data_IF_754961218388
#
_entry.id   IF_754961218388
#
_cell.length_a   1.000
_cell.length_b   1.000
_cell.length_c   1.000
_cell.angle_alpha   90.00
_cell.angle_beta   90.00
_cell.angle_gamma   90.00
#
_symmetry.space_group_name_H-M   'P 1'
#
loop_
_entity.id
_entity.type
_entity.pdbx_description
1 polymer ?
#
# COMPACT_ATOMS: atom_id res chain seq x y z
N UNK A 1 6.13 -29.32 11.69
CA UNK A 1 6.62 -27.63 11.43
C UNK A 1 5.71 -26.72 12.89
N UNK A 2 5.01 -27.37 13.44
CA UNK A 2 4.26 -26.92 14.61
C UNK A 2 4.92 -25.74 15.65
N UNK A 3 6.36 -25.31 15.38
CA UNK A 3 7.04 -24.33 16.23
C UNK A 3 7.74 -23.71 15.39
N UNK A 4 7.70 -23.29 13.91
CA UNK A 4 8.78 -22.54 12.85
C UNK A 4 7.52 -21.34 12.93
N UNK A 5 8.30 -19.90 12.61
CA UNK A 5 7.56 -18.98 12.69
C UNK A 5 6.94 -18.93 11.17
N UNK A 6 5.43 -18.37 10.70
CA UNK A 6 4.42 -18.54 9.93
C UNK A 6 4.95 -18.02 8.53
N UNK A 7 5.75 -17.07 8.64
CA UNK A 7 6.70 -16.37 7.62
C UNK A 7 8.02 -16.81 7.17
N UNK A 8 8.76 -18.08 8.04
CA UNK A 8 9.86 -18.75 7.87
C UNK A 8 9.29 -20.07 7.29
N UNK A 9 7.62 -20.69 7.37
CA UNK A 9 7.35 -21.94 7.05
C UNK A 9 6.63 -21.64 5.59
N UNK A 10 5.80 -20.28 5.56
CA UNK A 10 5.54 -19.74 3.93
C UNK A 10 6.62 -19.47 2.81
N UNK A 11 7.78 -18.81 3.42
CA UNK A 11 8.56 -19.03 2.69
C UNK A 11 9.68 -20.39 2.52
N UNK A 12 9.67 -20.67 3.11
CA UNK A 12 9.50 -23.03 2.80
C UNK A 12 9.36 -22.99 1.65
N UNK A 13 7.82 -23.49 1.48
CA UNK A 13 7.08 -23.54 0.90
C UNK A 13 7.04 -22.67 -0.81
N UNK A 14 7.32 -21.29 -0.24
CA UNK A 14 7.21 -20.74 -1.49
C UNK A 14 8.52 -20.91 -2.11
N UNK A 15 9.22 -21.01 -1.62
CA UNK A 15 10.57 -21.92 -2.45
C UNK A 15 10.64 -23.05 -3.09
N UNK A 16 10.07 -23.85 -2.03
CA UNK A 16 9.39 -25.18 -3.12
C UNK A 16 8.47 -24.88 -4.18
N UNK A 17 7.49 -23.95 -4.54
CA UNK A 17 6.74 -23.90 -5.32
C UNK A 17 5.39 -24.74 -4.33
N UNK A 18 5.08 -25.22 -3.10
CA UNK A 18 4.12 -25.57 -2.84
C UNK A 18 3.14 -24.49 -2.22
N UNK A 19 2.11 -24.02 -3.27
CA UNK A 19 1.34 -22.91 -2.79
C UNK A 19 0.33 -23.73 -1.88
N UNK A 20 0.20 -24.97 -1.92
CA UNK A 20 -1.26 -25.32 -1.18
C UNK A 20 -1.05 -25.74 -0.04
N UNK A 21 0.19 -25.94 0.39
CA UNK A 21 1.05 -25.96 1.28
C UNK A 21 0.95 -25.06 2.51
N UNK A 22 1.42 -24.07 1.90
CA UNK A 22 1.74 -22.76 2.19
C UNK A 22 0.01 -21.99 2.67
N UNK A 23 -0.80 -22.32 1.51
CA UNK A 23 -2.30 -21.50 1.67
C UNK A 23 -2.75 -22.49 3.42
N UNK A 24 -2.92 -23.54 3.06
CA UNK A 24 -3.37 -24.31 4.47
C UNK A 24 -2.60 -23.97 6.03
N UNK A 25 -1.48 -23.58 5.75
CA UNK A 25 -0.50 -23.18 7.08
C UNK A 25 -0.94 -21.61 7.64
N UNK A 26 -1.36 -20.38 5.97
CA UNK A 26 -1.96 -19.24 6.57
C UNK A 26 -3.69 -19.78 7.11
N UNK A 27 -4.21 -20.45 6.54
CA UNK A 27 -5.71 -21.08 7.52
C UNK A 27 -5.69 -21.21 8.45
N UNK A 28 -4.79 -22.66 8.91
CA UNK A 28 -4.63 -22.99 10.21
C UNK A 28 -4.27 -22.60 11.44
N UNK A 29 -3.71 -21.31 11.09
CA UNK A 29 -2.80 -20.79 12.09
C UNK A 29 -3.67 -19.32 12.52
N UNK A 30 -3.65 -18.94 13.81
CA UNK A 30 -3.78 -17.54 14.09
C UNK A 30 -3.36 -16.39 13.63
N UNK A 31 -3.89 -15.34 13.37
CA UNK A 31 -3.07 -14.23 12.27
C UNK A 31 -2.11 -13.24 13.94
N UNK A 32 -1.24 -13.24 13.70
CA UNK A 32 -0.15 -11.78 14.34
C UNK A 32 -0.13 -11.30 13.25
N UNK A 33 -0.56 -9.89 14.33
CA UNK A 33 -0.81 -9.10 12.74
C UNK A 33 0.30 -8.30 11.86
N UNK A 34 1.79 -8.67 12.35
CA UNK A 34 2.79 -8.55 11.84
C UNK A 34 3.45 -9.68 10.36
N UNK A 35 3.01 -10.82 11.39
CA UNK A 35 4.18 -11.83 10.71
C UNK A 35 2.90 -12.55 9.64
N UNK A 36 1.58 -12.52 10.29
CA UNK A 36 0.48 -13.00 9.31
C UNK A 36 0.21 -12.21 7.89
N UNK A 37 0.40 -10.77 8.45
CA UNK A 37 0.55 -10.10 7.20
C UNK A 37 1.54 -10.46 5.75
N UNK A 38 2.76 -10.48 6.35
CA UNK A 38 3.78 -10.99 5.89
C UNK A 38 3.95 -12.14 5.12
N UNK A 39 3.10 -13.01 5.64
CA UNK A 39 3.32 -14.27 5.01
C UNK A 39 2.01 -14.43 4.11
N UNK A 40 1.03 -13.50 4.32
CA UNK A 40 -0.07 -13.32 3.19
C UNK A 40 0.37 -12.86 2.02
N UNK A 41 1.11 -11.44 2.23
CA UNK A 41 1.99 -10.81 1.43
C UNK A 41 2.54 -11.95 0.35
N UNK A 42 3.55 -12.89 1.08
CA UNK A 42 4.65 -13.50 0.36
C UNK A 42 3.10 -14.81 -0.79
N UNK A 43 1.82 -15.11 -0.48
CA UNK A 43 0.71 -15.85 -1.02
C UNK A 43 0.63 -15.13 -1.94
N UNK A 44 0.19 -13.59 -1.94
CA UNK A 44 0.15 -12.71 -2.80
C UNK A 44 1.13 -12.79 -4.01
N UNK A 45 2.09 -12.37 -3.53
CA UNK A 45 3.20 -12.29 -4.44
C UNK A 45 3.67 -13.62 -5.39
N UNK A 46 2.78 -14.68 -4.73
CA UNK A 46 3.26 -16.33 -5.64
C UNK A 46 2.13 -16.06 -6.33
N UNK A 47 0.80 -15.83 -6.07
CA UNK A 47 -0.36 -15.99 -7.00
C UNK A 47 -0.23 -14.79 -7.85
N UNK A 48 0.25 -13.56 -7.70
CA UNK A 48 0.82 -12.40 -8.60
C UNK A 48 1.51 -12.96 -10.05
N UNK A 49 2.59 -14.27 -10.07
CA UNK A 49 3.21 -14.93 -10.98
C UNK A 49 2.36 -15.79 -11.76
N UNK A 50 0.99 -16.32 -11.41
CA UNK A 50 0.51 -17.06 -12.09
C UNK A 50 -1.00 -17.20 -12.63
N UNK A 51 -1.23 -17.71 -13.76
CA UNK A 51 -1.75 -17.49 -14.63
C UNK A 51 -3.28 -17.82 -14.10
N UNK A 52 -4.62 -17.19 -14.55
CA UNK A 52 -5.79 -17.90 -14.65
C UNK A 52 -6.15 -19.17 -13.35
N UNK A 53 -6.43 -20.61 -13.61
CA UNK A 53 -6.87 -21.56 -12.26
C UNK A 53 -6.05 -21.64 -11.21
N UNK A 54 -4.82 -21.66 -11.71
CA UNK A 54 -3.72 -21.43 -10.54
C UNK A 54 -3.54 -20.39 -9.44
N UNK A 55 -4.08 -19.27 -10.02
CA UNK A 55 -3.70 -18.23 -8.93
C UNK A 55 -5.63 -18.36 -7.97
N UNK A 56 -6.39 -18.64 -8.57
CA UNK A 56 -7.89 -18.46 -7.95
C UNK A 56 -7.20 -19.65 -6.94
N UNK A 57 -6.65 -20.77 -7.36
CA UNK A 57 -6.47 -21.67 -5.97
C UNK A 57 -5.82 -20.90 -4.74
N UNK A 58 -4.76 -20.18 -5.22
CA UNK A 58 -5.05 -19.12 -3.53
C UNK A 58 -5.34 -18.42 -3.18
N UNK A 59 -5.98 -17.05 -4.44
CA UNK A 59 -6.18 -16.03 -4.21
C UNK A 59 -7.95 -16.45 -3.11
N UNK A 60 -8.97 -16.65 -3.46
CA UNK A 60 -10.18 -17.40 -2.87
C UNK A 60 -9.68 -18.12 -1.86
N UNK A 61 -8.89 -18.75 -1.09
CA UNK A 61 -8.63 -19.57 0.29
C UNK A 61 -8.08 -18.36 1.18
N UNK A 62 -7.23 -17.47 0.43
CA UNK A 62 -6.58 -16.37 1.34
C UNK A 62 -7.82 -15.14 1.45
N UNK A 63 -8.25 -15.10 0.26
CA UNK A 63 -9.43 -13.84 0.66
C UNK A 63 -10.54 -14.26 1.65
N UNK A 64 -10.96 -15.39 1.59
CA UNK A 64 -12.11 -15.82 3.02
C UNK A 64 -11.43 -15.62 4.16
N UNK A 65 -10.43 -16.33 4.31
CA UNK A 65 -9.93 -15.97 5.52
C UNK A 65 -9.44 -14.37 5.80
N UNK A 66 -9.51 -13.67 5.12
CA UNK A 66 -8.84 -11.85 4.92
C UNK A 66 -10.27 -11.26 5.20
N UNK A 67 -11.22 -12.04 4.81
CA UNK A 67 -12.58 -11.36 5.05
C UNK A 67 -13.44 -11.69 6.57
N UNK A 68 -12.48 -13.07 7.36
CA UNK A 68 -12.89 -13.47 8.41
C UNK A 68 -12.13 -12.94 9.27
N UNK A 69 -11.31 -11.87 8.94
CA UNK A 69 -10.07 -11.32 10.33
C UNK A 69 -11.24 -10.17 11.15
N UNK A 70 -10.92 -10.37 12.47
CA UNK A 70 -11.55 -9.68 13.21
C UNK A 70 -10.44 -7.32 13.43
N UNK A 71 -9.66 -7.83 12.98
CA UNK A 71 -9.30 -6.25 12.96
C UNK A 71 -9.10 -5.92 11.27
N UNK A 72 -10.08 -4.83 11.44
CA UNK A 72 -10.53 -4.36 10.53
C UNK A 72 -9.30 -2.97 9.45
N UNK A 73 -8.04 -3.11 10.19
CA UNK A 73 -7.11 -2.36 10.25
C UNK A 73 -6.26 -3.44 9.57
N UNK A 74 -5.76 -4.45 10.24
CA UNK A 74 -4.89 -5.61 9.50
C UNK A 74 -5.52 -5.74 8.09
N UNK A 75 -7.01 -6.01 7.65
CA UNK A 75 -7.41 -6.39 7.03
C UNK A 75 -7.29 -5.98 5.59
N UNK A 76 -7.31 -4.14 6.14
CA UNK A 76 -7.76 -3.45 4.76
C UNK A 76 -5.81 -3.56 4.66
N UNK A 77 -4.80 -3.25 5.23
CA UNK A 77 -3.42 -3.66 5.06
C UNK A 77 -3.29 -4.60 4.05
N UNK A 78 -3.91 -5.92 4.31
CA UNK A 78 -3.78 -7.11 3.71
C UNK A 78 -4.01 -6.70 2.39
N UNK A 79 -5.20 -6.16 2.02
CA UNK A 79 -5.74 -6.30 0.65
C UNK A 79 -4.67 -5.31 0.09
N UNK A 80 -4.17 -4.40 0.91
CA UNK A 80 -3.60 -3.36 -0.22
C UNK A 80 -2.02 -4.06 -0.48
N UNK A 81 -1.40 -4.63 0.05
CA UNK A 81 -0.45 -5.37 0.14
C UNK A 81 -0.36 -6.35 -0.89
N UNK A 82 -1.40 -7.06 -1.08
CA UNK A 82 -2.10 -8.01 -2.39
C UNK A 82 -1.95 -7.30 -3.54
N UNK A 83 -2.46 -6.38 -3.40
CA UNK A 83 -3.01 -5.67 -4.70
C UNK A 83 -1.64 -4.90 -5.17
N UNK A 84 -1.21 -4.74 -4.45
CA UNK A 84 0.97 -4.23 -4.80
C UNK A 84 1.50 -5.58 -6.24
N UNK A 85 0.88 -6.98 -6.04
CA UNK A 85 0.98 -8.14 -6.97
C UNK A 85 -0.12 -8.15 -7.61
N UNK A 86 -0.98 -7.46 -7.79
CA UNK A 86 -2.04 -7.31 -8.87
C UNK A 86 -2.76 -8.65 -8.64
N UNK A 87 -2.71 -8.65 -6.92
CA UNK A 87 -3.52 -9.71 -6.62
C UNK A 87 -5.24 -9.18 -6.04
N UNK A 88 -6.32 -9.28 -5.88
CA UNK A 88 -7.40 -8.96 -5.61
C UNK A 88 -7.90 -9.82 -4.87
N UNK A 89 -7.98 -8.95 -3.36
CA UNK A 89 -8.60 -9.93 -2.23
C UNK A 89 -9.81 -8.85 -1.90
N UNK A 90 -10.48 -8.27 -2.64
CA UNK A 90 -11.17 -7.24 -2.04
C UNK A 90 -12.18 -6.85 -3.00
N UNK A 91 -13.34 -7.23 -3.46
CA UNK A 91 -14.43 -6.85 -4.25
C UNK A 91 -15.30 -6.11 -3.89
N UNK A 92 -15.12 -5.11 -3.09
CA UNK A 92 -15.84 -4.10 -2.20
C UNK A 92 -16.81 -4.53 -0.93
N UNK A 93 -16.17 -5.38 -0.34
CA UNK A 93 -16.26 -5.88 0.80
C UNK A 93 -15.61 -5.05 2.47
N UNK A 94 -14.24 -4.94 1.81
CA UNK A 94 -13.20 -4.51 2.90
C UNK A 94 -12.86 -3.05 2.49
N UNK A 95 -12.61 -2.99 1.34
CA UNK A 95 -12.59 -1.37 1.24
C UNK A 95 -13.70 -0.54 1.18
N UNK A 96 -13.86 1.27 1.09
CA UNK A 96 -15.21 1.70 0.57
C UNK A 96 -14.78 1.67 -0.72
N UNK A 97 -15.68 1.17 -1.52
CA UNK A 97 -16.32 1.28 -2.90
C UNK A 97 -16.58 3.40 -3.65
N UNK A 98 -15.81 3.34 -4.60
CA UNK A 98 -15.68 4.70 -4.59
C UNK A 98 -15.45 5.24 -6.37
N UNK A 99 -16.20 5.96 -6.46
CA UNK A 99 -16.28 6.62 -8.18
C UNK A 99 -15.06 7.15 -8.49
N UNK A 100 -15.16 7.55 -9.86
CA UNK A 100 -14.01 8.74 -10.79
C UNK A 100 -14.45 9.82 -10.18
N UNK A 101 -15.52 10.19 -9.82
CA UNK A 101 -15.76 11.20 -9.25
C UNK A 101 -15.30 12.12 -7.87
N UNK A 102 -15.79 10.60 -6.97
CA UNK A 102 -15.05 10.51 -5.79
C UNK A 102 -13.13 10.98 -5.59
N UNK A 103 -13.04 10.32 -6.76
CA UNK A 103 -11.30 10.39 -6.65
C UNK A 103 -11.16 11.90 -7.02
N UNK A 104 -11.32 12.34 -8.08
CA UNK A 104 -11.45 13.86 -8.46
C UNK A 104 -11.29 15.07 -7.00
N UNK A 105 -12.74 14.84 -6.84
CA UNK A 105 -13.17 15.66 -5.54
C UNK A 105 -12.02 15.53 -4.63
N UNK A 106 -12.24 13.85 -4.01
CA UNK A 106 -10.53 13.78 -3.20
C UNK A 106 -9.09 14.44 -3.15
N UNK A 107 -9.06 14.34 -5.18
CA UNK A 107 -7.69 14.86 -4.69
C UNK A 107 -7.62 16.34 -4.79
N UNK A 108 -8.67 16.89 -5.50
CA UNK A 108 -8.58 18.33 -5.64
C UNK A 108 -8.80 18.56 -3.56
N UNK A 109 -10.00 18.10 -2.84
CA UNK A 109 -9.78 18.92 -1.70
C UNK A 109 -8.26 19.07 -0.59
N UNK A 110 -7.40 17.91 -1.10
CA UNK A 110 -6.36 17.80 -0.95
C UNK A 110 -5.31 18.23 -1.60
N UNK A 111 -5.50 18.76 -2.22
CA UNK A 111 -4.23 19.53 -3.37
C UNK A 111 -3.39 18.22 -4.40
N UNK A 112 -4.05 16.97 -4.32
CA UNK A 112 -3.17 16.36 -5.05
C UNK A 112 -3.48 16.09 -6.43
N UNK A 113 -2.60 16.03 -7.35
CA UNK A 113 -2.53 16.05 -8.85
C UNK A 113 -3.34 14.62 -9.35
N UNK A 114 -4.29 14.05 -9.59
CA UNK A 114 -5.11 13.19 -10.22
C UNK A 114 -4.19 12.17 -10.96
N UNK A 115 -3.96 13.38 -11.76
CA UNK A 115 -3.22 12.95 -13.49
C UNK A 115 -1.74 12.38 -12.84
N UNK A 116 -1.29 12.18 -11.91
CA UNK A 116 -0.11 11.33 -11.61
C UNK A 116 -0.81 10.14 -11.07
N UNK A 117 -2.19 9.77 -10.52
CA UNK A 117 -2.70 8.53 -10.61
C UNK A 117 -2.60 7.95 -11.95
N UNK A 118 -3.39 8.35 -13.06
CA UNK A 118 -3.61 7.99 -13.93
C UNK A 118 -2.47 7.55 -14.66
N UNK A 119 -1.12 7.47 -14.53
CA UNK A 119 -0.21 6.85 -14.56
C UNK A 119 0.56 5.53 -13.95
N UNK A 120 0.05 5.51 -13.18
CA UNK A 120 -0.10 4.09 -12.76
C UNK A 120 -1.06 3.29 -12.66
N UNK A 121 -2.40 4.07 -12.28
CA UNK A 121 -3.71 2.86 -12.54
C UNK A 121 -5.13 3.65 -13.62
N UNK A 122 -5.23 2.59 -14.14
CA UNK A 122 -6.22 2.77 -15.32
C UNK A 122 -7.39 3.07 -14.89
N UNK A 123 -8.04 4.60 -14.93
CA UNK A 123 -9.04 5.42 -14.23
C UNK A 123 -10.24 5.25 -15.26
N UNK A 124 -10.83 5.04 -15.07
CA UNK A 124 -12.78 4.91 -15.89
C UNK A 124 -12.48 6.33 -16.33
N UNK A 125 -13.34 7.04 -17.20
CA UNK A 125 -13.73 7.94 -18.20
C UNK A 125 -14.55 8.53 -17.58
N UNK A 126 -15.39 7.39 -17.27
CA UNK A 126 -17.20 7.90 -16.81
C UNK A 126 -17.09 8.12 -15.12
N UNK A 127 -18.01 9.49 -14.62
CA UNK A 127 -17.24 10.12 -13.71
C UNK A 127 -17.89 9.30 -12.54
N UNK A 128 -19.15 8.42 -12.85
CA UNK A 128 -19.41 7.39 -11.75
C UNK A 128 -19.25 6.03 -11.87
N UNK A 129 -18.57 5.47 -12.76
CA UNK A 129 -17.81 4.33 -12.53
C UNK A 129 -16.72 4.13 -11.50
N UNK A 130 -16.93 3.19 -10.85
CA UNK A 130 -16.28 2.56 -9.56
C UNK A 130 -14.58 2.45 -10.07
N UNK A 131 -13.75 3.01 -9.21
CA UNK A 131 -12.23 2.86 -8.61
C UNK A 131 -11.85 1.70 -8.27
N UNK A 132 -10.63 1.57 -9.21
CA UNK A 132 -9.67 0.58 -8.09
C UNK A 132 -8.96 1.42 -6.82
N UNK A 133 -10.30 1.42 -5.61
CA UNK A 133 -9.63 2.20 -4.92
C UNK A 133 -8.56 1.85 -3.69
N UNK A 134 -7.94 0.73 -3.67
CA UNK A 134 -6.77 -0.40 -3.41
C UNK A 134 -5.59 0.01 -4.46
N UNK A 135 -5.68 0.11 -5.42
CA UNK A 135 -4.50 1.05 -6.94
C UNK A 135 -4.32 2.27 -6.46
N UNK A 136 -5.36 2.80 -5.87
CA UNK A 136 -5.29 4.34 -5.84
C UNK A 136 -4.64 5.07 -4.43
N UNK A 137 -5.57 3.80 -3.66
CA UNK A 137 -4.55 4.58 -2.21
C UNK A 137 -3.11 3.85 -2.52
N UNK A 138 -2.71 3.12 -2.78
CA UNK A 138 -1.12 2.70 -3.14
C UNK A 138 -0.21 4.04 -3.27
N UNK A 139 -0.83 4.07 -4.60
CA UNK A 139 -0.16 5.30 -5.38
C UNK A 139 0.21 6.76 -4.22
N UNK A 140 -1.07 7.30 -3.95
CA UNK A 140 -1.25 7.97 -2.57
C UNK A 140 -0.17 7.44 -1.69
N UNK A 141 0.11 6.81 -1.18
CA UNK A 141 0.97 6.83 -0.62
C UNK A 141 2.27 6.47 -0.56
N UNK A 142 2.62 5.55 -1.89
CA UNK A 142 4.12 5.68 -2.69
C UNK A 142 4.08 7.44 -2.92
N UNK A 143 3.56 7.78 -3.32
CA UNK A 143 3.93 9.12 -3.72
C UNK A 143 4.19 10.47 -2.11
N UNK A 144 3.14 10.08 -1.30
CA UNK A 144 3.47 10.70 0.08
C UNK A 144 5.14 9.91 0.72
N UNK A 145 5.50 8.97 0.34
CA UNK A 145 6.51 8.30 0.78
C UNK A 145 7.61 8.96 0.13
N UNK A 146 7.07 8.85 -0.93
CA UNK A 146 8.64 8.97 -2.28
C UNK A 146 9.03 10.85 -1.69
N UNK A 147 7.74 11.63 -1.54
CA UNK A 147 8.43 13.07 -1.23
C UNK A 147 8.65 13.50 0.14
N UNK A 148 8.39 12.27 1.30
CA UNK A 148 8.77 12.38 2.40
C UNK A 148 10.27 12.41 2.73
N UNK A 149 10.55 11.21 1.90
CA UNK A 149 11.82 10.61 1.75
C UNK A 149 13.21 11.84 1.29
N UNK A 150 12.53 12.54 0.46
CA UNK A 150 13.36 13.60 -0.22
C UNK A 150 12.93 15.25 0.42
N UNK A 151 12.14 15.26 1.25
CA UNK A 151 12.31 16.24 2.50
C UNK A 151 13.37 15.93 3.30
N UNK A 152 13.19 14.75 3.95
CA UNK A 152 14.44 14.21 5.14
C UNK A 152 15.56 14.02 4.70
N UNK A 153 15.82 13.69 3.57
CA UNK A 153 17.05 14.00 2.87
C UNK A 153 18.02 15.32 2.53
N UNK A 154 16.37 15.96 1.95
CA UNK A 154 17.28 17.53 2.05
C UNK A 154 17.72 18.03 3.49
N UNK A 155 16.91 17.89 4.24
CA UNK A 155 16.81 18.54 5.87
C UNK A 155 18.41 17.44 6.38
N UNK A 156 18.63 16.77 5.76
CA UNK A 156 19.62 15.90 6.53
C UNK A 156 20.75 16.70 5.78
N UNK A 157 21.05 16.86 5.05
CA UNK A 157 22.28 18.38 4.19
C UNK A 157 22.35 19.27 4.87
N UNK A 158 21.36 19.88 5.65
CA UNK A 158 21.52 21.50 6.16
C UNK A 158 22.01 21.14 6.86
N UNK A 159 22.96 22.62 7.57
CA UNK A 159 23.97 22.66 8.64
C UNK A 159 23.05 22.41 9.78
N UNK A 160 23.74 21.70 10.54
CA UNK A 160 22.71 21.93 12.17
C UNK A 160 22.85 23.66 12.42
N UNK A 161 21.78 23.42 12.75
CA UNK A 161 20.95 24.92 13.46
C UNK A 161 21.87 25.61 14.71
N UNK A 162 22.49 24.94 15.37
CA UNK A 162 23.17 25.06 16.15
C UNK A 162 24.62 25.39 16.11
N UNK A 163 24.90 25.17 14.35
CA UNK A 163 26.70 25.13 14.43
C UNK A 163 26.81 26.84 13.98
N UNK A 164 28.03 27.03 15.04
CA UNK A 164 28.60 28.70 14.49
C UNK A 164 28.67 28.99 13.08
N UNK A 165 27.99 27.78 12.15
CA UNK A 165 28.96 28.66 10.58
C UNK A 165 27.40 29.20 10.09
N UNK A 166 26.96 30.46 9.93
CA UNK A 166 26.05 31.05 9.01
C UNK A 166 25.23 30.81 7.65
N UNK A 167 24.01 30.13 8.20
CA UNK A 167 23.41 29.90 6.56
C UNK A 167 23.27 30.35 5.54
N UNK A 168 23.81 29.89 4.26
CA UNK A 168 23.67 30.32 3.07
C UNK A 168 22.69 30.35 2.39
N UNK A 169 22.52 31.46 1.63
CA UNK A 169 21.02 31.29 0.35
C UNK A 169 20.97 29.91 0.25
N UNK A 170 21.54 29.50 0.00
CA UNK A 170 21.75 28.13 -0.39
C UNK A 170 20.87 27.35 -0.10
N UNK A 171 21.26 27.20 1.23
CA UNK A 171 20.14 26.73 2.51
C UNK A 171 18.75 26.80 2.86
N UNK A 172 18.75 28.20 2.53
CA UNK A 172 17.41 28.98 2.22
C UNK A 172 16.71 27.90 1.01
N UNK A 173 17.02 28.36 0.08
CA UNK A 173 16.57 27.71 -1.16
C UNK A 173 16.15 25.97 -0.75
N UNK A 174 17.34 25.25 0.22
CA UNK A 174 17.18 23.74 0.14
C UNK A 174 16.28 23.35 1.08
N UNK A 175 15.92 24.59 2.54
CA UNK A 175 14.74 24.22 3.26
C UNK A 175 13.95 24.78 2.65
N UNK A 176 13.74 25.74 2.18
CA UNK A 176 12.05 26.21 1.04
C UNK A 176 11.49 24.70 -0.05
N UNK A 177 12.68 23.89 -0.33
CA UNK A 177 12.66 22.77 -0.93
C UNK A 177 11.73 21.86 -0.12
N UNK A 178 12.74 21.19 0.73
CA UNK A 178 12.13 20.39 1.73
C UNK A 178 10.90 20.54 2.49
N UNK A 179 10.41 22.02 3.22
CA UNK A 179 9.12 22.44 3.25
C UNK A 179 8.12 21.85 1.93
N UNK A 180 8.37 21.84 0.93
CA UNK A 180 7.71 21.95 -0.18
C UNK A 180 7.29 20.42 -0.15
N UNK A 181 8.51 19.64 -0.49
CA UNK A 181 8.21 18.10 -0.69
C UNK A 181 7.33 17.70 0.91
N UNK A 182 7.85 18.51 2.23
CA UNK A 182 7.09 17.51 2.91
C UNK A 182 5.80 18.22 3.02
N UNK A 183 4.91 19.12 2.29
CA UNK A 183 4.05 19.54 1.78
C UNK A 183 3.25 18.74 1.10
N UNK A 184 4.04 18.63 -0.15
CA UNK A 184 2.95 17.50 -1.37
C UNK A 184 2.99 15.90 -0.61
N UNK A 185 4.30 15.49 0.17
CA UNK A 185 3.85 14.25 1.07
C UNK A 185 2.75 14.53 1.81
N UNK A 186 2.97 15.69 2.70
CA UNK A 186 1.34 15.77 3.75
C UNK A 186 0.09 15.17 2.88
N UNK A 187 0.00 15.84 1.72
CA UNK A 187 -1.24 16.18 0.50
C UNK A 187 -2.04 14.47 0.16
N UNK A 188 -0.66 14.00 -0.68
CA UNK A 188 -0.51 12.54 -0.95
C UNK A 188 -1.57 11.74 0.27
N UNK A 189 -0.64 11.86 1.68
CA UNK A 189 -1.16 10.80 2.35
C UNK A 189 -2.24 11.05 2.83
N UNK A 190 -2.67 12.22 3.04
CA UNK A 190 -4.28 12.86 2.86
C UNK A 190 -4.78 11.90 1.80
N UNK A 191 -4.69 11.81 0.68
CA UNK A 191 -5.54 11.36 0.20
C UNK A 191 -5.64 9.65 -0.27
N UNK A 192 -4.94 9.40 0.18
CA UNK A 192 -4.77 7.72 0.33
C UNK A 192 -5.74 7.66 1.76
N UNK A 193 -5.61 8.44 2.81
CA UNK A 193 -6.33 8.49 3.90
C UNK A 193 -7.77 8.64 4.15
N UNK A 194 -7.71 9.51 3.05
CA UNK A 194 -9.90 9.79 2.48
C UNK A 194 -10.13 8.58 1.98
N UNK A 195 -9.85 8.26 0.79
CA UNK A 195 -9.92 7.07 0.05
C UNK A 195 -10.22 5.86 0.90
N UNK A 196 -9.24 5.32 2.18
CA UNK A 196 -9.55 4.12 3.08
C UNK A 196 -10.17 4.32 3.78
N UNK A 197 -10.99 5.38 4.01
CA UNK A 197 -11.75 5.76 4.87
C UNK A 197 -11.60 6.02 6.67
N UNK A 198 -10.26 6.69 6.55
CA UNK A 198 -9.44 6.59 8.08
C UNK A 198 -9.20 8.14 8.61
#
# INVERSE_FOLDING_TARGET
>A
MNGARITDAVAHYHRKGESKDAVRLVRDREPDKFRWRSAVSTLASMAGRVPGRDRFRIEEPVREVVLDLPDDVLQREVVLDARRFNVDLDRGEILPVHSMGDVRRYAFLVGADVRVVERYVALPEDFMAPVDTAACAIVGRAMANHHRRRAQKIWLELPDPDSPEPRRHHHELMAERATHDADVARRWAAFAKTLLGA
#
